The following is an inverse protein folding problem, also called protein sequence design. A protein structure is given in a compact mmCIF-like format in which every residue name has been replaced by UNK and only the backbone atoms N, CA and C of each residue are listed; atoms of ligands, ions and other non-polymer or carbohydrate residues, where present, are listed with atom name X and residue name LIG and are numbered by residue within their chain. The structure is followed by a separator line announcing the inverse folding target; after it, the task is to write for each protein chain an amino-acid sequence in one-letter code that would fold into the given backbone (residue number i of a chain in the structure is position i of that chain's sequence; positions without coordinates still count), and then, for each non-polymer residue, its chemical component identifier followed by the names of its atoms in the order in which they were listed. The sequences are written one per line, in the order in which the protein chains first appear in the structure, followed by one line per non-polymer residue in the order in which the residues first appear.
data_IF_568079790375
#
_entry.id   IF_568079790375
#
_cell.length_a   1.000
_cell.length_b   1.000
_cell.length_c   1.000
_cell.angle_alpha   90.00
_cell.angle_beta   90.00
_cell.angle_gamma   90.00
#
_symmetry.space_group_name_H-M   'P 1'
#
loop_
_entity.id
_entity.type
_entity.pdbx_description
1 polymer ?
#
# COMPACT_ATOMS: atom_id res chain seq x y z
N UNK A 1 -37.96 -57.59 -5.19
CA UNK A 1 -38.02 -56.45 -4.22
C UNK A 1 -37.17 -56.73 -2.67
N UNK A 2 -36.44 -55.97 -2.57
CA UNK A 2 -35.80 -54.65 -2.68
C UNK A 2 -34.10 -54.55 -2.08
N UNK A 3 -33.42 -53.96 -2.68
CA UNK A 3 -31.63 -54.02 -2.36
C UNK A 3 -32.02 -52.56 -1.46
N UNK A 4 -31.45 -52.59 -0.11
CA UNK A 4 -30.89 -51.39 0.40
C UNK A 4 -29.60 -51.21 -0.19
N UNK A 5 -29.15 -50.13 -0.92
CA UNK A 5 -27.45 -49.89 -0.93
C UNK A 5 -27.87 -48.46 0.18
N UNK A 6 -26.95 -48.11 1.09
CA UNK A 6 -26.53 -46.73 1.61
C UNK A 6 -25.49 -46.78 2.39
N UNK A 7 -24.04 -46.79 1.64
CA UNK A 7 -23.34 -45.69 1.60
C UNK A 7 -23.32 -44.53 2.65
N UNK A 8 -22.68 -44.63 4.04
CA UNK A 8 -22.24 -43.33 4.46
C UNK A 8 -20.84 -43.45 4.50
N UNK A 9 -19.93 -42.16 4.14
CA UNK A 9 -18.72 -42.07 3.99
C UNK A 9 -18.35 -41.70 5.18
N UNK A 10 -17.08 -42.47 6.01
CA UNK A 10 -16.16 -42.29 7.07
C UNK A 10 -15.37 -41.03 6.56
N UNK A 11 -15.63 -39.96 7.06
CA UNK A 11 -14.88 -38.72 7.18
C UNK A 11 -14.14 -38.68 7.72
N UNK A 12 -12.77 -39.30 7.21
CA UNK A 12 -11.22 -39.55 7.45
C UNK A 12 -11.02 -38.01 7.37
N UNK A 13 -11.09 -36.94 8.37
CA UNK A 13 -10.32 -35.46 8.10
C UNK A 13 -8.83 -35.68 8.17
N UNK A 14 -8.12 -35.50 6.75
CA UNK A 14 -7.00 -35.06 6.32
C UNK A 14 -7.17 -33.70 7.11
N UNK A 15 -6.46 -33.85 8.38
CA UNK A 15 -5.64 -32.61 8.85
C UNK A 15 -4.77 -31.98 8.16
N UNK A 16 -5.15 -30.70 7.50
CA UNK A 16 -4.52 -30.02 6.67
C UNK A 16 -3.67 -29.53 7.93
N UNK A 17 -2.52 -29.92 7.92
CA UNK A 17 -1.15 -29.33 8.90
C UNK A 17 -0.83 -28.14 8.10
N UNK A 18 -2.15 -26.56 8.56
CA UNK A 18 -1.23 -25.54 8.55
C UNK A 18 -0.21 -25.46 9.38
N UNK A 19 1.20 -25.98 8.38
CA UNK A 19 2.49 -25.51 8.66
C UNK A 19 2.21 -23.69 8.73
N UNK A 20 2.15 -23.48 9.88
CA UNK A 20 2.61 -21.98 10.09
C UNK A 20 4.18 -21.36 9.92
N UNK A 21 4.35 -21.15 8.41
CA UNK A 21 5.29 -20.47 8.22
C UNK A 21 5.38 -19.61 8.64
N UNK A 22 5.88 -19.00 10.11
CA UNK A 22 6.49 -17.61 10.15
C UNK A 22 7.81 -17.35 9.49
N UNK A 23 7.47 -17.69 7.84
CA UNK A 23 8.26 -16.90 7.29
C UNK A 23 8.63 -15.18 7.63
N UNK A 24 10.26 -15.25 8.02
CA UNK A 24 10.75 -14.09 8.04
C UNK A 24 10.17 -13.35 6.21
N UNK A 25 9.01 -12.72 5.86
CA UNK A 25 8.90 -12.04 4.87
C UNK A 25 9.83 -11.49 4.92
N UNK A 26 10.88 -11.23 3.89
CA UNK A 26 12.16 -10.63 3.33
C UNK A 26 11.24 -9.10 3.12
N UNK A 27 12.19 -8.03 4.10
CA UNK A 27 11.56 -7.12 3.84
C UNK A 27 11.61 -6.71 2.51
N UNK A 28 10.63 -5.76 1.84
CA UNK A 28 10.21 -5.29 0.24
C UNK A 28 11.68 -4.36 0.06
N UNK A 29 12.05 -5.10 -1.40
CA UNK A 29 13.18 -3.85 -1.89
C UNK A 29 13.02 -2.67 -2.04
N UNK A 30 13.79 -1.65 -2.18
CA UNK A 30 13.66 -0.45 -2.40
C UNK A 30 12.71 -0.28 -4.06
N UNK A 31 13.51 -1.13 -5.16
CA UNK A 31 12.87 -1.30 -6.33
C UNK A 31 11.48 -1.82 -6.38
N UNK A 32 11.05 -2.76 -5.72
CA UNK A 32 9.62 -3.39 -4.89
C UNK A 32 8.72 -2.40 -4.62
N UNK A 33 9.27 -1.71 -3.85
CA UNK A 33 8.33 -0.71 -2.92
C UNK A 33 7.70 0.47 -4.36
N UNK A 34 9.04 1.22 -4.90
CA UNK A 34 8.78 2.03 -5.94
C UNK A 34 7.81 1.66 -6.85
N UNK A 35 8.05 0.08 -7.19
CA UNK A 35 7.00 -0.62 -8.70
C UNK A 35 5.72 -0.88 -8.22
N UNK A 36 5.21 -1.40 -6.36
CA UNK A 36 4.30 -1.73 -6.20
C UNK A 36 3.43 -0.25 -5.66
N UNK A 37 3.97 1.31 -5.42
CA UNK A 37 3.80 2.28 -5.41
C UNK A 37 3.14 2.73 -6.99
N UNK A 38 3.84 2.50 -8.06
CA UNK A 38 3.34 3.26 -9.37
C UNK A 38 2.30 2.25 -9.81
N UNK A 39 2.13 0.61 -9.39
CA UNK A 39 1.04 0.27 -9.62
C UNK A 39 -0.22 0.72 -9.28
N UNK A 40 -0.03 1.10 -7.92
CA UNK A 40 -1.00 1.04 -7.19
C UNK A 40 -2.10 2.39 -7.41
N UNK A 41 -0.90 3.73 -8.46
CA UNK A 41 -1.30 5.11 -8.60
C UNK A 41 -2.45 4.69 -10.55
N UNK A 42 -1.41 3.83 -10.88
CA UNK A 42 -1.45 3.46 -12.45
C UNK A 42 -3.54 2.70 -12.30
N UNK A 43 -3.72 1.69 -11.24
CA UNK A 43 -4.95 1.17 -11.24
C UNK A 43 -5.57 2.78 -10.49
N UNK A 44 -5.55 3.77 -9.76
CA UNK A 44 -6.69 4.38 -9.89
C UNK A 44 -6.63 5.25 -11.12
N UNK A 45 -6.21 5.12 -12.05
CA UNK A 45 -6.11 6.04 -13.36
C UNK A 45 -4.94 6.96 -13.82
N UNK A 46 -4.32 7.15 -12.65
CA UNK A 46 -3.19 7.98 -12.75
C UNK A 46 -2.36 7.79 -14.09
N UNK A 47 -2.15 8.51 -14.88
CA UNK A 47 -1.34 8.35 -15.78
C UNK A 47 0.60 9.19 -15.51
N UNK A 48 1.53 7.91 -15.71
CA UNK A 48 2.55 8.58 -14.89
C UNK A 48 3.75 8.85 -15.49
N UNK A 49 3.10 9.46 -17.34
CA UNK A 49 4.15 9.47 -18.08
C UNK A 49 4.73 11.05 -17.62
N UNK A 50 6.01 11.15 -17.55
CA UNK A 50 6.91 12.73 -17.26
C UNK A 50 7.09 12.73 -15.48
N UNK A 51 6.08 11.89 -14.88
CA UNK A 51 6.38 11.56 -13.48
C UNK A 51 7.72 11.47 -12.41
N UNK A 52 8.28 12.63 -12.15
CA UNK A 52 9.32 12.26 -11.44
C UNK A 52 9.14 11.45 -10.00
N UNK A 53 9.91 10.12 -9.72
CA UNK A 53 9.42 9.73 -8.55
C UNK A 53 10.51 9.54 -7.69
N UNK A 54 10.20 9.41 -6.93
CA UNK A 54 11.01 9.75 -5.68
C UNK A 54 10.99 8.80 -4.62
N UNK A 55 11.78 8.07 -3.81
CA UNK A 55 12.02 7.26 -3.15
C UNK A 55 12.42 8.65 -1.86
N UNK A 56 11.72 8.27 -0.40
CA UNK A 56 12.00 9.37 0.04
C UNK A 56 12.69 8.53 1.88
N UNK A 57 14.11 8.10 1.41
CA UNK A 57 14.70 7.76 2.32
C UNK A 57 14.94 8.04 3.43
N UNK A 58 14.08 7.32 4.46
CA UNK A 58 13.36 7.86 6.10
C UNK A 58 12.81 8.51 6.00
N UNK A 59 11.84 8.68 5.10
CA UNK A 59 10.53 9.46 5.19
C UNK A 59 11.39 11.31 5.19
N UNK A 60 12.70 11.70 4.99
CA UNK A 60 12.54 13.15 5.51
C UNK A 60 11.85 14.19 4.65
N UNK A 61 11.29 14.40 3.85
CA UNK A 61 10.45 14.68 2.72
C UNK A 61 9.36 15.04 3.24
N UNK A 62 8.85 13.73 3.20
CA UNK A 62 7.46 13.47 4.37
C UNK A 62 7.30 14.26 5.47
N UNK A 63 8.25 14.24 6.34
CA UNK A 63 8.87 14.78 7.70
C UNK A 63 8.43 16.35 7.55
N UNK A 64 9.43 16.37 6.56
CA UNK A 64 9.13 18.08 6.40
C UNK A 64 7.95 18.61 5.76
N UNK A 65 6.77 18.06 5.26
CA UNK A 65 6.16 18.61 4.52
C UNK A 65 4.88 18.79 5.44
N UNK A 66 4.90 17.49 6.40
CA UNK A 66 3.46 17.23 7.38
C UNK A 66 3.68 19.05 8.30
N UNK A 67 4.69 19.00 8.59
CA UNK A 67 5.20 20.59 9.54
C UNK A 67 4.49 21.74 9.10
N UNK A 68 4.61 21.57 7.85
CA UNK A 68 3.74 22.18 6.73
C UNK A 68 2.57 22.48 7.17
N UNK A 69 2.06 21.09 6.83
CA UNK A 69 0.43 21.10 6.67
C UNK A 69 -0.02 20.84 7.97
N UNK A 70 0.22 20.97 8.86
CA UNK A 70 0.06 21.15 10.56
C UNK A 70 0.01 22.56 10.69
N UNK A 71 0.54 23.43 9.82
CA UNK A 71 0.19 24.62 9.81
C UNK A 71 -0.50 24.81 9.06
N UNK A 72 -0.85 24.48 7.85
CA UNK A 72 -1.89 24.67 6.70
C UNK A 72 -3.21 24.63 7.69
N UNK A 73 -4.44 25.50 7.65
CA UNK A 73 -5.95 25.40 7.83
C UNK A 73 -6.87 25.67 7.05
N UNK A 74 -6.24 25.25 5.38
CA UNK A 74 -6.92 24.96 4.45
C UNK A 74 -7.56 23.48 4.16
N UNK A 75 -8.90 23.59 3.96
CA UNK A 75 -9.77 22.63 4.06
C UNK A 75 -9.55 21.63 2.87
N UNK A 76 -8.27 21.84 1.81
CA UNK A 76 -8.71 21.35 0.64
C UNK A 76 -7.43 20.36 0.14
N UNK A 77 -6.94 20.03 0.92
CA UNK A 77 -5.82 18.81 1.07
C UNK A 77 -6.35 17.63 0.85
N UNK A 78 -5.76 16.80 0.09
CA UNK A 78 -6.23 15.38 0.12
C UNK A 78 -6.01 14.60 1.30
N UNK A 79 -7.06 14.45 1.67
CA UNK A 79 -7.78 13.89 2.84
C UNK A 79 -7.21 12.48 2.93
N UNK A 80 -5.48 12.18 3.83
CA UNK A 80 -5.11 11.89 4.33
C UNK A 80 -6.13 10.99 5.59
N UNK A 81 -7.06 9.92 5.71
CA UNK A 81 -7.85 9.86 6.82
C UNK A 81 -7.00 9.41 7.86
N UNK A 82 -7.40 10.63 8.99
CA UNK A 82 -6.81 10.85 10.53
C UNK A 82 -5.98 9.55 11.06
N UNK A 83 -5.16 9.36 11.63
CA UNK A 83 -3.93 8.60 11.80
C UNK A 83 -4.02 7.07 11.10
N UNK A 84 -4.14 7.39 9.90
CA UNK A 84 -3.69 5.90 8.79
C UNK A 84 -2.37 5.65 8.77
N UNK A 85 -1.59 6.74 9.39
CA UNK A 85 -0.47 6.36 9.23
C UNK A 85 0.48 6.49 11.02
N UNK A 86 -0.72 6.52 12.08
CA UNK A 86 -0.47 6.55 13.32
C UNK A 86 0.28 5.08 13.62
N UNK A 87 1.09 5.08 14.25
CA UNK A 87 1.86 3.75 15.24
C UNK A 87 2.19 2.70 14.19
N UNK A 88 2.03 3.21 12.72
CA UNK A 88 2.82 2.12 11.53
C UNK A 88 4.10 2.43 11.26
N UNK A 89 4.81 1.33 10.79
CA UNK A 89 6.30 1.43 9.95
C UNK A 89 5.70 1.68 8.80
N UNK A 90 6.32 2.59 8.00
CA UNK A 90 6.15 3.43 6.42
C UNK A 90 7.20 3.56 5.86
N UNK A 91 7.08 3.36 4.67
CA UNK A 91 8.44 4.38 3.35
C UNK A 91 7.10 5.23 2.50
N UNK A 92 8.05 6.44 2.23
CA UNK A 92 7.26 7.24 1.09
C UNK A 92 8.06 6.49 -0.11
N UNK A 93 7.13 7.07 -1.39
CA UNK A 93 7.43 7.30 -2.22
C UNK A 93 6.34 8.08 -3.24
N UNK A 94 7.23 9.83 -3.28
CA UNK A 94 6.67 10.82 -3.81
C UNK A 94 6.47 10.47 -5.20
N UNK A 95 5.58 11.18 -5.82
CA UNK A 95 5.16 10.82 -7.34
C UNK A 95 4.77 12.41 -7.38
N UNK A 96 5.94 13.31 -8.04
CA UNK A 96 6.29 14.56 -8.52
C UNK A 96 5.64 14.79 -9.85
N UNK A 97 4.23 15.28 -10.20
CA UNK A 97 3.40 15.61 -11.13
C UNK A 97 4.00 16.74 -12.04
N UNK A 98 4.76 17.27 -12.94
CA UNK A 98 5.29 17.52 -14.16
C UNK A 98 4.29 18.08 -14.89
N UNK A 99 3.82 18.98 -14.98
CA UNK A 99 2.62 19.51 -15.78
C UNK A 99 1.06 18.95 -16.27
N UNK A 100 0.12 19.43 -15.92
CA UNK A 100 -1.09 19.29 -16.13
C UNK A 100 -1.67 18.35 -15.96
N UNK A 101 -0.98 17.13 -14.75
CA UNK A 101 -2.00 15.51 -14.14
C UNK A 101 -2.99 16.32 -13.95
N UNK A 102 -4.37 15.40 -14.14
CA UNK A 102 -5.37 15.69 -12.84
C UNK A 102 -4.92 15.03 -11.86
N UNK A 103 -4.24 14.18 -11.42
CA UNK A 103 -3.36 13.94 -10.53
C UNK A 103 -2.49 14.76 -9.85
N UNK A 104 -2.64 15.55 -8.95
CA UNK A 104 -1.40 16.39 -8.10
C UNK A 104 0.01 16.17 -7.46
N UNK A 105 0.21 16.46 -7.08
CA UNK A 105 1.52 15.36 -6.47
C UNK A 105 1.11 14.40 -5.54
N UNK A 106 1.78 13.48 -5.66
CA UNK A 106 1.21 12.42 -4.68
C UNK A 106 2.27 11.19 -3.35
N UNK A 107 1.35 11.33 -2.50
CA UNK A 107 2.78 10.73 -1.29
C UNK A 107 1.89 9.28 -1.43
N UNK A 108 2.41 7.90 -1.46
CA UNK A 108 2.46 6.87 -1.54
C UNK A 108 2.78 6.23 0.00
N UNK A 109 2.28 5.82 0.44
CA UNK A 109 2.79 5.15 1.98
C UNK A 109 2.64 3.49 1.96
N UNK A 110 3.71 3.21 2.00
CA UNK A 110 4.14 1.38 1.59
C UNK A 110 4.39 0.87 2.97
N UNK A 111 4.23 0.27 3.40
CA UNK A 111 4.79 -0.81 4.40
C UNK A 111 5.95 -1.80 4.05
N UNK A 112 7.35 -1.19 4.59
CA UNK A 112 8.59 -1.49 4.04
C UNK A 112 8.85 -2.85 4.08
N UNK A 113 8.13 -3.75 5.24
CA UNK A 113 8.10 -5.11 5.29
C UNK A 113 7.16 -6.14 3.99
N UNK A 114 6.28 -5.88 3.83
CA UNK A 114 5.38 -6.14 2.98
C UNK A 114 5.39 -5.92 1.56
N UNK A 115 5.68 -4.34 1.19
CA UNK A 115 5.65 -4.14 0.18
C UNK A 115 4.17 -3.33 -0.26
N UNK A 116 3.30 -3.48 0.32
CA UNK A 116 1.40 -3.56 0.41
C UNK A 116 1.75 -1.26 0.54
N UNK A 117 -0.06 -1.32 -0.60
CA UNK A 117 0.07 0.21 0.17
C UNK A 117 -0.61 0.29 1.67
N UNK A 118 -0.26 1.43 2.20
CA UNK A 118 -0.78 1.54 3.66
C UNK A 118 -2.14 2.82 3.07
N UNK A 119 -1.02 3.77 2.01
CA UNK A 119 -2.36 5.46 1.77
C UNK A 119 -1.90 6.04 1.35
N UNK A 120 -2.59 6.60 0.50
CA UNK A 120 -2.30 7.87 -0.73
C UNK A 120 -2.79 9.22 -0.13
N UNK A 121 -1.93 9.90 -0.64
CA UNK A 121 -2.29 11.91 -0.24
C UNK A 121 -1.87 12.22 -1.31
N UNK A 122 -3.30 13.08 -2.01
CA UNK A 122 -2.91 13.59 -2.86
C UNK A 122 -2.95 15.32 -2.86
N UNK A 123 -2.18 15.89 -3.27
CA UNK A 123 -1.94 17.22 -2.79
C UNK A 123 -2.56 18.39 -4.08
N UNK A 124 -3.35 18.89 -3.60
CA UNK A 124 -4.47 19.57 -4.52
C UNK A 124 -4.34 20.72 -4.62
#
# INVERSE_FOLDING_TARGET
MKKISTLLAALFMVSCILISYHGYAATASKEEIIENAKNALKASGADLKGVNVIYDDGNTFWQCRIAYLEQDTSQNHGILPHGILKDKNYQVVFFDFVESSPVGDTWVFMDPDTGDVIGIYEEK
#
